data_IF_786716546532
#
_entry.id   IF_786716546532
#
_cell.length_a   1.000
_cell.length_b   1.000
_cell.length_c   1.000
_cell.angle_alpha   90.00
_cell.angle_beta   90.00
_cell.angle_gamma   90.00
#
_symmetry.space_group_name_H-M   'P 1'
#
loop_
_entity.id
_entity.type
_entity.pdbx_description
1 polymer ?
#
# COMPACT_ATOMS: atom_id res chain seq x y z
N UNK A 1 10.80 -5.28 -10.99
CA UNK A 1 10.74 -4.51 -9.96
C UNK A 1 12.02 -4.91 -9.52
N UNK A 2 13.14 -4.27 -10.12
CA UNK A 2 14.60 -4.70 -9.26
C UNK A 2 15.27 -4.00 -8.25
N UNK A 3 14.32 -2.88 -7.98
CA UNK A 3 15.08 -2.06 -6.58
C UNK A 3 14.81 -2.54 -5.01
N UNK A 4 15.76 -2.42 -4.30
CA UNK A 4 16.29 -3.76 -3.13
C UNK A 4 15.31 -2.32 -2.26
N UNK A 5 15.59 -1.87 -1.23
CA UNK A 5 15.24 -1.05 -0.04
C UNK A 5 15.51 0.06 0.02
N UNK A 6 17.11 0.51 -0.43
CA UNK A 6 17.64 2.11 -0.51
C UNK A 6 16.99 2.26 -1.77
N UNK A 7 16.93 1.52 -2.99
CA UNK A 7 16.43 2.07 -4.17
C UNK A 7 15.14 2.62 -4.19
N UNK A 8 14.11 1.76 -3.20
CA UNK A 8 12.97 1.96 -2.98
C UNK A 8 12.62 3.15 -1.68
N UNK A 9 13.19 3.40 -0.91
CA UNK A 9 13.45 4.76 -0.31
C UNK A 9 13.98 6.22 -1.01
N UNK A 10 14.91 5.92 -1.91
CA UNK A 10 15.49 7.10 -2.77
C UNK A 10 14.19 7.11 -3.69
N UNK A 11 13.02 6.64 -4.26
CA UNK A 11 12.05 6.72 -4.85
C UNK A 11 11.64 7.48 -4.24
N UNK A 12 10.71 7.27 -2.32
CA UNK A 12 9.76 7.64 -2.01
C UNK A 12 10.59 9.49 -1.57
N UNK A 13 11.59 9.00 -1.21
CA UNK A 13 12.43 10.73 -0.87
C UNK A 13 12.53 11.70 -1.86
N UNK A 14 13.00 11.39 -2.91
CA UNK A 14 13.41 11.76 -4.56
C UNK A 14 11.75 12.13 -5.35
N UNK A 15 11.15 11.48 -5.72
CA UNK A 15 10.30 11.15 -6.67
C UNK A 15 8.76 11.52 -6.01
N UNK A 16 8.54 11.17 -4.67
CA UNK A 16 7.55 11.67 -4.38
C UNK A 16 7.36 12.45 -3.28
N UNK A 17 8.08 12.85 -2.62
CA UNK A 17 8.84 14.09 -1.87
C UNK A 17 8.63 13.85 -0.33
N UNK A 18 8.34 12.78 0.09
CA UNK A 18 7.85 12.04 1.49
C UNK A 18 8.97 11.47 2.01
N UNK A 19 8.88 11.38 3.32
CA UNK A 19 10.22 10.67 4.50
C UNK A 19 9.80 9.36 4.51
N UNK A 20 10.44 8.44 3.75
CA UNK A 20 10.44 7.06 3.97
C UNK A 20 10.28 6.36 5.16
N UNK A 21 10.83 7.03 5.77
CA UNK A 21 11.05 7.04 7.83
C UNK A 21 9.86 7.27 8.28
N UNK A 22 8.69 7.58 7.95
CA UNK A 22 7.33 8.00 8.38
C UNK A 22 6.77 7.17 8.92
N UNK A 23 6.78 5.95 9.11
CA UNK A 23 5.98 4.62 9.45
C UNK A 23 4.89 4.43 8.80
N UNK A 24 4.69 5.01 7.18
CA UNK A 24 3.98 5.10 6.78
C UNK A 24 4.08 3.54 5.12
N UNK A 25 3.28 2.90 4.87
CA UNK A 25 3.08 1.54 3.77
C UNK A 25 3.26 2.39 2.83
N UNK A 26 4.58 2.06 1.80
CA UNK A 26 4.92 2.81 0.33
C UNK A 26 4.32 1.31 -0.44
N UNK A 27 3.40 1.79 -1.09
CA UNK A 27 3.16 0.28 -2.22
C UNK A 27 3.81 0.68 -3.89
N UNK A 28 4.82 -0.34 -3.67
CA UNK A 28 5.38 -0.30 -5.44
C UNK A 28 4.64 -1.66 -6.07
N UNK A 29 4.21 -1.01 -7.44
CA UNK A 29 3.39 -1.70 -8.30
C UNK A 29 4.51 -2.47 -9.44
N UNK A 30 4.43 -3.26 -9.84
CA UNK A 30 5.04 -3.79 -11.51
C UNK A 30 4.92 -3.15 -12.58
N UNK A 31 5.05 -2.80 -13.54
CA UNK A 31 4.08 -2.57 -14.93
C UNK A 31 3.73 -3.78 -15.20
N UNK A 32 3.78 -4.98 -14.81
CA UNK A 32 2.69 -6.10 -15.19
C UNK A 32 1.26 -6.22 -14.52
N UNK A 33 1.68 -5.62 -13.43
CA UNK A 33 1.03 -5.25 -11.94
C UNK A 33 0.39 -6.60 -11.27
N UNK A 34 1.60 -7.93 -11.87
CA UNK A 34 1.42 -9.41 -11.10
C UNK A 34 2.24 -9.26 -9.66
N UNK A 35 3.16 -7.69 -9.60
CA UNK A 35 4.03 -8.02 -8.36
C UNK A 35 3.58 -6.65 -7.59
N UNK A 36 3.67 -6.74 -6.20
CA UNK A 36 3.98 -5.42 -5.38
C UNK A 36 5.35 -5.77 -4.00
N UNK A 37 5.63 -4.26 -3.95
CA UNK A 37 6.25 -4.36 -2.65
C UNK A 37 5.63 -2.97 -1.70
N UNK A 38 5.84 -3.67 -0.71
CA UNK A 38 5.57 -2.53 -0.08
C UNK A 38 6.65 -2.29 1.29
N UNK A 39 7.01 -1.06 1.18
CA UNK A 39 8.17 -0.33 2.05
C UNK A 39 7.57 0.07 2.90
N UNK A 40 8.54 -0.15 4.08
CA UNK A 40 7.85 0.21 5.67
C UNK A 40 8.98 0.10 6.65
N UNK A 41 9.92 1.77 7.11
CA UNK A 41 10.22 1.77 7.84
C UNK A 41 9.73 2.07 9.77
N UNK A 42 9.86 0.98 10.21
CA UNK A 42 9.71 0.56 11.52
C UNK A 42 10.70 0.80 12.77
N UNK A 43 10.53 1.02 14.17
CA UNK A 43 10.91 1.61 15.24
C UNK A 43 12.93 1.35 14.89
N UNK A 44 13.48 0.11 14.42
CA UNK A 44 14.31 -0.16 14.21
C UNK A 44 15.04 -0.79 12.01
N UNK A 45 14.33 -0.43 11.81
CA UNK A 45 14.65 -0.99 10.68
C UNK A 45 14.03 -0.87 9.16
N UNK A 46 14.08 -1.00 7.88
CA UNK A 46 13.42 -1.09 6.53
C UNK A 46 13.33 -2.56 6.38
N UNK A 47 11.90 -2.95 6.35
CA UNK A 47 11.49 -4.00 5.54
C UNK A 47 10.79 -3.77 4.51
N UNK A 48 10.33 -4.96 3.73
CA UNK A 48 9.93 -5.10 2.66
C UNK A 48 9.13 -5.82 2.95
N UNK A 49 7.88 -6.11 2.86
CA UNK A 49 6.77 -7.31 1.85
C UNK A 49 7.11 -7.34 0.41
N UNK A 50 7.07 -8.51 -0.16
CA UNK A 50 6.95 -8.75 -1.93
C UNK A 50 6.06 -9.55 -1.74
N UNK A 51 4.88 -9.32 -2.65
CA UNK A 51 3.66 -10.18 -3.22
C UNK A 51 4.19 -10.15 -4.44
N UNK A 52 4.02 -11.94 -5.24
CA UNK A 52 3.94 -11.93 -6.62
C UNK A 52 2.39 -13.05 -6.50
N UNK A 53 1.74 -12.53 -7.32
CA UNK A 53 0.30 -13.13 -8.48
C UNK A 53 1.37 -14.82 -9.03
N UNK A 54 0.48 -15.60 -8.86
CA UNK A 54 0.67 -16.65 -10.09
C UNK A 54 -0.10 -16.85 -11.35
N UNK A 55 -1.01 -15.87 -10.82
CA UNK A 55 -2.22 -15.73 -11.99
C UNK A 55 -2.85 -14.31 -11.54
N UNK A 56 -3.14 -13.91 -12.51
CA UNK A 56 -3.35 -12.72 -12.34
C UNK A 56 -3.15 -11.22 -12.66
N UNK A 57 -3.94 -9.83 -12.23
CA UNK A 57 -3.30 -8.83 -12.09
C UNK A 57 -3.65 -8.09 -10.75
N UNK A 58 -3.17 -7.53 -9.81
CA UNK A 58 -4.06 -6.29 -9.02
C UNK A 58 -4.53 -5.58 -9.44
N UNK A 59 -5.81 -5.53 -8.89
CA UNK A 59 -6.52 -4.07 -9.50
C UNK A 59 -6.43 -2.95 -9.16
N UNK A 60 -7.04 -1.87 -9.92
CA UNK A 60 -6.79 -0.30 -10.57
C UNK A 60 -6.26 -0.01 -8.96
N UNK A 61 -4.63 0.63 -8.75
CA UNK A 61 -4.17 1.40 -8.26
C UNK A 61 -4.56 2.84 -8.33
N UNK A 62 -5.61 3.56 -8.40
CA UNK A 62 -5.88 4.99 -8.97
C UNK A 62 -6.63 5.23 -7.08
N UNK A 63 -6.93 3.89 -6.50
CA UNK A 63 -7.49 4.38 -5.24
C UNK A 63 -6.10 3.77 -4.35
N UNK A 64 -4.89 3.46 -4.80
CA UNK A 64 -4.12 3.66 -3.67
C UNK A 64 -3.38 5.09 -3.66
N UNK A 65 -3.57 6.36 -4.83
CA UNK A 65 -2.97 7.82 -5.08
C UNK A 65 -3.81 8.30 -4.64
N UNK A 66 -5.09 8.36 -4.13
CA UNK A 66 -6.14 9.44 -3.90
C UNK A 66 -5.44 9.91 -2.40
N UNK A 67 -5.99 8.97 -1.79
CA UNK A 67 -6.45 9.66 -0.29
C UNK A 67 -5.50 8.18 1.09
N UNK A 68 -4.39 7.57 0.52
CA UNK A 68 -3.88 6.71 1.20
C UNK A 68 -5.17 5.63 1.35
N UNK A 69 -4.51 4.18 1.40
CA UNK A 69 -5.38 3.26 2.22
C UNK A 69 -5.77 2.98 3.53
N UNK A 70 -6.71 2.46 3.83
CA UNK A 70 -6.50 1.52 5.63
C UNK A 70 -5.57 0.00 5.47
N UNK A 71 -5.54 -0.31 6.22
CA UNK A 71 -4.40 -1.40 6.32
C UNK A 71 -5.80 -2.46 5.83
N UNK A 72 -7.10 -2.47 6.17
CA UNK A 72 -7.88 -3.77 5.58
C UNK A 72 -8.22 -3.45 3.80
N UNK A 73 -8.28 -2.42 3.35
CA UNK A 73 -7.92 -2.27 1.97
C UNK A 73 -6.87 -2.64 1.41
N UNK A 74 -5.90 -2.30 1.56
CA UNK A 74 -4.67 -2.75 1.41
C UNK A 74 -4.50 -4.34 1.67
N UNK A 75 -4.84 -4.75 2.70
CA UNK A 75 -4.87 -6.57 2.61
C UNK A 75 -5.84 -7.07 1.42
N UNK A 76 -7.38 -6.26 1.98
CA UNK A 76 -7.88 -7.03 0.78
C UNK A 76 -7.47 -6.61 -0.68
N UNK A 77 -6.97 -5.82 -1.19
CA UNK A 77 -6.15 -5.70 -2.63
C UNK A 77 -5.17 -6.75 -2.72
N UNK A 78 -4.15 -6.69 -1.48
CA UNK A 78 -3.19 -7.98 -1.58
C UNK A 78 -3.90 -9.37 -2.17
N UNK A 79 -4.89 -9.22 -1.40
CA UNK A 79 -5.75 -10.41 -2.15
C UNK A 79 -6.49 -10.81 -3.16
N UNK A 80 -5.94 -9.91 -4.12
CA UNK A 80 -6.88 -9.52 -5.40
C UNK A 80 -8.24 -9.23 -5.63
N UNK A 81 -9.01 -8.38 -4.21
CA UNK A 81 -10.00 -7.92 -4.51
C UNK A 81 -9.97 -6.60 -5.12
N UNK A 82 -11.07 -6.71 -6.19
CA UNK A 82 -11.01 -5.44 -6.87
C UNK A 82 -11.88 -3.97 -5.62
N UNK A 83 -10.87 -3.31 -5.21
CA UNK A 83 -11.71 -1.86 -4.91
C UNK A 83 -12.49 -0.94 -5.26
N UNK A 84 -12.05 -1.09 -6.88
CA UNK A 84 -12.87 -0.13 -7.13
C UNK A 84 -14.17 -0.44 -6.92
N UNK A 85 -15.28 -1.87 -6.79
CA UNK A 85 -16.53 -2.23 -6.66
C UNK A 85 -16.50 -2.29 -4.92
N UNK A 86 -15.72 -1.71 -4.21
CA UNK A 86 -15.75 -2.11 -2.57
C UNK A 86 -16.82 -1.04 -2.29
N UNK A 87 -17.63 -0.72 -1.10
CA UNK A 87 -18.25 0.27 -0.54
C UNK A 87 -17.63 0.27 1.08
N UNK A 88 -16.97 1.09 1.37
CA UNK A 88 -17.02 1.29 3.41
C UNK A 88 -18.11 1.62 3.52
N UNK A 89 -18.19 1.28 4.87
CA UNK A 89 -19.39 1.72 5.35
C UNK A 89 -19.23 3.30 6.10
N UNK A 90 -20.56 3.83 6.46
CA UNK A 90 -19.97 5.60 6.71
C UNK A 90 -19.63 5.62 8.27
N UNK A 91 -18.52 6.06 8.69
CA UNK A 91 -18.10 6.10 9.99
C UNK A 91 -19.12 6.53 11.03
N UNK A 92 -19.22 6.05 12.49
CA UNK A 92 -20.07 6.26 12.72
C UNK A 92 -19.41 6.85 14.25
N UNK A 93 -20.25 7.88 14.43
CA UNK A 93 -19.42 8.36 16.19
C UNK A 93 -20.57 7.77 17.28
N UNK A 94 -19.57 6.95 17.94
CA UNK A 94 -20.18 6.49 19.13
C UNK A 94 -20.83 7.71 20.29
N UNK A 95 -21.91 6.85 20.58
CA UNK A 95 -22.83 7.53 21.27
C UNK A 95 -22.85 6.84 22.48
N UNK A 96 -22.23 7.04 24.09
CA UNK A 96 -22.76 6.34 25.39
C UNK A 96 -24.17 6.83 25.50
N UNK A 97 -24.68 5.65 25.55
CA UNK A 97 -26.05 5.20 26.02
C UNK A 97 -26.03 5.91 27.40
N UNK A 98 -26.72 6.86 28.06
CA UNK A 98 -26.71 7.43 29.32
C UNK A 98 -27.99 6.14 30.30
#
# INVERSE_FOLDING_TARGET
MRKSIDGLAQIVSRCMGMNPLSGQVFVFIGRRRDKAKLLVWDRHGFWVLYKRLERGRFTDPARLSAEGLAMSELLAWLDGIDLSRTRRLAPVAASVVG
#
